data_IF_035375540274
#
_entry.id   IF_035375540274
#
_cell.length_a   1.000
_cell.length_b   1.000
_cell.length_c   1.000
_cell.angle_alpha   90.00
_cell.angle_beta   90.00
_cell.angle_gamma   90.00
#
_symmetry.space_group_name_H-M   'P 1'
#
loop_
_entity.id
_entity.type
_entity.pdbx_description
1 polymer ?
#
# COMPACT_ATOMS: atom_id res chain seq x y z
N UNK A 1 -19.54 -57.04 46.93
CA UNK A 1 -20.07 -57.57 46.47
C UNK A 1 -19.92 -56.18 45.40
N UNK A 2 -18.72 -56.56 44.48
CA UNK A 2 -18.58 -57.01 43.40
C UNK A 2 -18.53 -56.58 42.06
N UNK A 3 -17.81 -55.47 41.28
CA UNK A 3 -17.52 -55.81 39.88
C UNK A 3 -18.75 -55.31 39.02
N UNK A 4 -18.81 -53.59 38.36
CA UNK A 4 -18.34 -53.95 36.47
C UNK A 4 -17.63 -52.78 35.93
N UNK A 5 -16.46 -53.19 35.55
CA UNK A 5 -15.55 -52.61 34.75
C UNK A 5 -16.48 -52.64 33.27
N UNK A 6 -16.57 -51.16 32.35
CA UNK A 6 -16.88 -51.54 31.23
C UNK A 6 -15.56 -52.24 30.19
N UNK A 7 -16.10 -52.83 29.42
CA UNK A 7 -15.63 -53.44 28.42
C UNK A 7 -15.71 -52.36 27.36
N UNK A 8 -14.20 -52.42 26.79
CA UNK A 8 -14.53 -51.07 25.33
C UNK A 8 -13.78 -52.18 24.48
N UNK A 9 -14.75 -52.86 23.67
CA UNK A 9 -14.60 -53.77 22.75
C UNK A 9 -14.11 -52.87 21.79
N UNK A 10 -12.18 -53.42 21.12
CA UNK A 10 -11.83 -52.54 20.36
C UNK A 10 -12.22 -53.69 18.83
N UNK A 11 -12.22 -52.90 17.74
CA UNK A 11 -12.66 -53.59 16.40
C UNK A 11 -11.35 -53.79 15.78
N UNK A 12 -11.10 -55.17 15.42
CA UNK A 12 -9.54 -55.15 14.47
C UNK A 12 -9.60 -54.41 13.74
N UNK A 13 -8.59 -53.80 12.70
CA UNK A 13 -8.06 -53.68 11.77
C UNK A 13 -6.40 -52.66 11.54
N UNK A 14 -5.39 -53.54 11.11
CA UNK A 14 -4.44 -52.25 10.35
C UNK A 14 -3.20 -52.68 11.56
N UNK A 15 -2.02 -53.29 11.74
CA UNK A 15 -0.90 -53.84 11.69
C UNK A 15 0.02 -52.52 11.97
N UNK A 16 -0.06 -52.10 13.63
CA UNK A 16 0.97 -51.60 14.34
C UNK A 16 2.35 -52.42 14.19
N UNK A 17 3.24 -52.03 13.32
CA UNK A 17 4.29 -52.70 13.07
C UNK A 17 5.33 -52.44 14.47
N UNK A 18 4.73 -53.22 15.34
CA UNK A 18 5.81 -53.30 16.90
C UNK A 18 7.57 -53.32 16.25
N UNK A 19 8.14 -52.09 16.46
CA UNK A 19 9.11 -52.07 17.03
C UNK A 19 9.78 -53.06 17.96
N UNK A 20 10.42 -54.13 17.28
CA UNK A 20 11.36 -54.60 18.07
C UNK A 20 12.42 -53.83 18.81
N UNK A 21 12.37 -53.12 20.05
CA UNK A 21 13.25 -52.75 20.63
C UNK A 21 14.78 -54.05 20.81
N UNK A 22 15.24 -54.01 19.70
CA UNK A 22 16.15 -54.96 19.78
C UNK A 22 17.01 -54.08 21.06
N UNK A 23 16.70 -54.68 22.56
CA UNK A 23 16.97 -54.58 23.95
C UNK A 23 19.24 -55.27 23.28
N UNK A 24 20.44 -54.46 22.54
CA UNK A 24 20.89 -55.04 22.90
C UNK A 24 21.80 -55.07 23.79
N UNK A 25 21.25 -56.12 24.73
CA UNK A 25 22.13 -56.82 25.70
C UNK A 25 23.99 -56.70 25.47
N UNK A 26 24.35 -55.39 26.12
CA UNK A 26 25.77 -55.85 25.91
C UNK A 26 26.23 -56.59 26.55
N UNK A 27 27.00 -57.51 25.35
CA UNK A 27 27.62 -58.62 25.94
C UNK A 27 28.98 -57.80 26.34
N UNK A 28 28.84 -57.58 27.90
CA UNK A 28 29.92 -57.17 28.41
C UNK A 28 30.76 -58.54 27.86
N UNK A 29 31.74 -58.94 27.14
CA UNK A 29 32.82 -59.59 26.96
C UNK A 29 33.88 -59.46 28.28
N UNK A 30 33.20 -60.16 29.07
CA UNK A 30 34.60 -60.89 30.20
C UNK A 30 35.85 -60.67 29.67
N UNK A 31 36.70 -59.86 29.42
CA UNK A 31 38.31 -60.61 28.98
C UNK A 31 38.12 -61.69 29.80
N UNK A 32 37.82 -62.88 29.09
CA UNK A 32 38.67 -64.11 29.85
C UNK A 32 39.93 -63.96 29.47
N UNK A 33 40.59 -63.67 30.79
CA UNK A 33 42.30 -63.69 30.62
C UNK A 33 42.46 -65.08 30.44
N UNK A 34 42.50 -65.23 28.94
CA UNK A 34 43.09 -66.09 28.08
C UNK A 34 44.48 -66.91 28.83
N UNK A 35 44.67 -68.31 29.57
CA UNK A 35 45.76 -68.17 29.84
C UNK A 35 46.60 -68.52 28.67
N UNK A 36 48.68 -67.28 29.61
CA UNK A 36 49.35 -67.31 28.55
C UNK A 36 49.79 -68.47 27.79
N UNK A 37 49.35 -70.05 28.41
CA UNK A 37 49.91 -71.25 27.76
C UNK A 37 49.02 -71.66 27.21
N UNK A 38 47.68 -71.39 26.86
CA UNK A 38 46.71 -71.99 25.92
C UNK A 38 47.25 -72.23 24.83
N UNK A 39 48.25 -71.65 24.34
CA UNK A 39 48.21 -72.25 22.64
C UNK A 39 49.76 -73.09 22.71
N UNK A 40 49.56 -73.17 23.59
CA UNK A 40 51.58 -74.65 23.57
C UNK A 40 51.15 -75.47 24.60
N UNK A 41 49.86 -75.48 25.59
CA UNK A 41 49.85 -76.32 26.50
C UNK A 41 49.81 -77.93 26.20
N UNK A 42 49.11 -78.07 24.89
CA UNK A 42 48.46 -79.55 24.62
C UNK A 42 49.72 -80.27 23.25
N UNK A 43 50.89 -78.93 23.36
CA UNK A 43 52.12 -79.77 22.22
C UNK A 43 52.93 -80.89 23.30
N UNK A 44 52.58 -82.12 23.42
CA UNK A 44 53.39 -83.20 24.06
C UNK A 44 54.68 -83.05 23.52
N UNK A 45 55.74 -83.07 25.02
CA UNK A 45 57.31 -83.46 24.55
C UNK A 45 57.80 -81.69 23.73
N UNK A 46 57.42 -80.59 23.78
CA UNK A 46 57.74 -79.49 23.72
C UNK A 46 58.06 -78.75 25.33
N UNK A 47 59.29 -77.78 25.00
CA UNK A 47 60.10 -77.50 26.19
C UNK A 47 60.05 -75.85 25.87
N UNK A 48 59.32 -75.04 26.85
CA UNK A 48 59.04 -74.01 26.56
C UNK A 48 60.28 -72.84 26.69
N UNK A 49 60.97 -72.37 25.34
CA UNK A 49 62.29 -71.58 25.20
C UNK A 49 61.38 -69.94 25.77
N UNK A 50 63.05 -69.23 26.16
CA UNK A 50 62.82 -68.12 26.61
C UNK A 50 62.27 -67.22 25.55
N UNK A 51 62.18 -67.83 24.07
CA UNK A 51 61.93 -66.81 23.32
C UNK A 51 60.52 -67.08 23.04
N UNK A 52 60.17 -68.05 23.32
CA UNK A 52 58.17 -68.47 23.45
C UNK A 52 57.60 -68.13 24.30
N UNK A 53 58.30 -67.30 25.40
CA UNK A 53 57.73 -66.49 26.81
C UNK A 53 57.60 -64.95 26.32
N UNK A 54 58.66 -64.37 25.16
CA UNK A 54 58.37 -63.40 25.03
C UNK A 54 57.23 -63.62 23.76
N UNK A 55 57.34 -64.19 22.71
CA UNK A 55 56.25 -64.42 21.54
C UNK A 55 55.22 -64.65 22.14
N UNK A 56 54.65 -65.45 23.25
CA UNK A 56 53.12 -65.40 24.14
C UNK A 56 52.69 -63.87 24.29
N UNK A 57 53.91 -63.65 25.42
CA UNK A 57 53.15 -62.15 26.13
C UNK A 57 52.97 -61.30 24.94
N UNK A 58 53.71 -61.48 23.79
CA UNK A 58 53.67 -60.42 22.67
C UNK A 58 52.18 -60.20 21.86
N UNK A 59 51.79 -61.93 21.93
CA UNK A 59 50.75 -62.18 20.65
C UNK A 59 49.57 -61.64 21.82
N UNK A 60 49.66 -62.22 22.95
CA UNK A 60 48.47 -61.75 23.66
C UNK A 60 47.93 -60.09 24.15
N UNK A 61 49.10 -59.34 24.10
CA UNK A 61 49.05 -57.60 24.28
C UNK A 61 48.48 -57.26 22.66
N UNK A 62 49.00 -58.11 21.83
CA UNK A 62 48.63 -57.79 20.18
C UNK A 62 47.35 -58.03 20.08
N UNK A 63 46.77 -59.13 20.57
CA UNK A 63 45.02 -59.54 21.03
C UNK A 63 44.25 -58.62 21.20
N UNK A 64 44.72 -57.74 23.08
CA UNK A 64 44.48 -57.42 23.41
C UNK A 64 44.20 -55.87 23.04
N UNK A 65 45.30 -54.98 22.25
CA UNK A 65 45.62 -54.32 21.68
C UNK A 65 43.99 -54.10 20.25
N UNK A 66 44.07 -54.97 19.24
CA UNK A 66 42.76 -54.84 18.64
C UNK A 66 41.89 -55.19 18.80
N UNK A 67 41.50 -55.97 19.97
CA UNK A 67 40.50 -56.17 20.66
C UNK A 67 40.13 -54.74 21.20
N UNK A 68 40.64 -53.75 21.70
CA UNK A 68 40.47 -52.36 22.43
C UNK A 68 40.54 -51.18 21.35
N UNK A 69 41.38 -51.58 19.93
CA UNK A 69 40.98 -50.93 18.69
C UNK A 69 39.17 -50.89 17.98
N UNK A 70 39.41 -51.82 18.11
CA UNK A 70 37.72 -52.43 17.18
C UNK A 70 36.63 -51.92 18.29
N UNK A 71 36.96 -52.01 19.83
CA UNK A 71 35.87 -51.47 20.61
C UNK A 71 36.22 -49.99 20.75
N UNK A 72 37.29 -49.42 20.40
CA UNK A 72 37.25 -47.49 20.21
C UNK A 72 36.71 -47.10 19.10
N UNK A 73 36.29 -48.28 18.43
CA UNK A 73 35.93 -47.73 16.42
C UNK A 73 34.54 -48.49 16.50
N UNK A 74 33.94 -48.71 17.47
CA UNK A 74 32.70 -49.09 17.91
C UNK A 74 32.27 -47.86 18.45
N UNK A 75 32.46 -47.48 19.40
CA UNK A 75 31.90 -46.39 20.21
C UNK A 75 32.28 -45.35 19.28
N UNK A 76 33.05 -44.80 18.73
CA UNK A 76 33.25 -43.70 17.84
C UNK A 76 32.02 -43.65 16.74
N UNK A 77 31.87 -44.75 16.27
CA UNK A 77 30.66 -45.15 15.51
C UNK A 77 29.43 -44.61 15.79
N UNK A 78 29.38 -45.51 17.51
CA UNK A 78 28.04 -45.21 17.59
C UNK A 78 27.59 -43.85 18.32
N UNK A 79 28.77 -43.18 18.74
CA UNK A 79 29.05 -41.72 18.87
C UNK A 79 28.12 -41.01 18.28
N UNK A 80 28.90 -40.93 16.85
CA UNK A 80 28.61 -40.43 15.64
C UNK A 80 27.27 -40.47 15.43
N UNK A 81 26.30 -41.87 15.11
CA UNK A 81 25.30 -41.90 14.66
C UNK A 81 24.67 -41.26 16.02
N UNK A 82 24.75 -41.67 17.11
CA UNK A 82 23.65 -40.50 18.34
C UNK A 82 23.94 -39.23 18.44
N UNK A 83 24.80 -38.13 17.57
CA UNK A 83 24.83 -37.26 17.23
C UNK A 83 23.89 -36.54 16.15
N UNK A 84 24.27 -37.44 14.55
CA UNK A 84 23.30 -37.39 13.81
C UNK A 84 21.66 -37.63 14.45
N UNK A 85 20.98 -38.11 14.87
CA UNK A 85 19.63 -38.32 15.53
C UNK A 85 19.50 -37.08 16.57
N UNK A 86 20.36 -36.92 17.19
CA UNK A 86 20.14 -35.51 17.74
C UNK A 86 20.37 -34.36 17.46
N UNK A 87 21.22 -34.22 16.61
CA UNK A 87 21.00 -33.17 15.89
C UNK A 87 19.53 -33.08 14.55
N UNK A 88 19.33 -34.46 13.67
CA UNK A 88 17.84 -34.51 13.50
C UNK A 88 16.58 -34.11 14.13
N UNK A 89 16.66 -35.00 15.54
CA UNK A 89 15.81 -34.37 16.34
C UNK A 89 15.75 -33.00 16.75
N UNK A 90 16.60 -32.12 16.90
CA UNK A 90 16.96 -30.77 17.18
C UNK A 90 16.07 -29.91 15.92
N UNK A 91 16.68 -30.24 15.07
CA UNK A 91 16.03 -29.47 13.75
C UNK A 91 14.67 -29.66 13.61
N UNK A 92 13.78 -31.22 13.74
CA UNK A 92 12.66 -31.11 13.88
C UNK A 92 11.94 -30.55 14.44
N UNK A 93 12.22 -30.56 16.13
CA UNK A 93 11.94 -29.81 17.53
C UNK A 93 12.15 -27.93 16.84
N UNK A 94 13.36 -27.63 16.16
CA UNK A 94 12.77 -26.29 15.78
C UNK A 94 11.96 -25.85 14.59
N UNK A 95 11.56 -27.00 13.83
CA UNK A 95 10.52 -26.63 12.87
C UNK A 95 9.41 -26.55 13.62
N UNK A 96 9.03 -27.39 14.64
CA UNK A 96 7.73 -27.90 15.08
C UNK A 96 7.19 -26.68 15.86
N UNK A 97 8.68 -25.72 16.17
CA UNK A 97 8.47 -24.23 17.33
C UNK A 97 8.13 -23.36 16.52
N UNK A 98 9.18 -23.37 15.27
CA UNK A 98 8.21 -21.96 14.20
C UNK A 98 7.48 -21.88 13.73
N UNK A 99 6.29 -23.52 13.74
CA UNK A 99 5.22 -23.78 13.00
C UNK A 99 4.07 -23.56 14.39
N UNK A 100 4.31 -23.52 14.92
CA UNK A 100 3.59 -23.33 17.04
C UNK A 100 3.85 -21.72 16.90
N UNK A 101 4.87 -20.92 16.65
CA UNK A 101 5.08 -19.48 17.08
C UNK A 101 4.24 -19.05 15.68
N UNK A 102 4.29 -19.82 14.40
CA UNK A 102 3.27 -18.68 13.23
C UNK A 102 2.04 -18.98 13.64
N UNK A 103 1.19 -20.01 14.67
CA UNK A 103 0.03 -20.28 14.79
C UNK A 103 -0.74 -19.32 16.09
N UNK A 104 -1.67 -19.11 15.47
CA UNK A 104 -2.11 -18.01 16.31
C UNK A 104 -2.97 -18.88 17.66
N UNK A 105 -2.65 -18.19 19.01
CA UNK A 105 -2.66 -18.57 19.74
C UNK A 105 -3.91 -18.93 20.36
N UNK A 106 -4.58 -20.10 20.87
CA UNK A 106 -5.88 -20.53 21.33
C UNK A 106 -6.93 -19.60 21.58
N UNK A 107 -6.26 -18.27 22.72
CA UNK A 107 -7.20 -17.45 23.12
C UNK A 107 -7.61 -15.92 21.95
N UNK A 108 -6.70 -15.79 21.14
CA UNK A 108 -6.83 -15.21 20.03
C UNK A 108 -7.84 -15.89 18.69
N UNK A 109 -7.35 -16.80 18.68
CA UNK A 109 -8.73 -17.92 17.75
C UNK A 109 -10.53 -17.33 18.50
N UNK A 110 -10.40 -18.12 19.68
CA UNK A 110 -11.91 -17.43 20.55
C UNK A 110 -11.59 -15.94 20.61
N UNK A 111 -11.21 -15.39 20.72
CA UNK A 111 -11.77 -13.88 20.80
C UNK A 111 -12.17 -13.16 19.19
N UNK A 112 -11.65 -13.93 18.74
CA UNK A 112 -11.98 -13.57 17.14
C UNK A 112 -13.40 -14.03 16.64
N UNK A 113 -13.40 -15.47 16.80
CA UNK A 113 -14.79 -16.23 16.94
C UNK A 113 -15.83 -15.46 17.68
N UNK A 114 -15.79 -15.48 19.21
CA UNK A 114 -16.53 -14.34 19.57
C UNK A 114 -17.07 -13.01 19.04
N UNK A 115 -16.01 -11.92 18.31
CA UNK A 115 -16.15 -10.67 17.41
C UNK A 115 -17.19 -11.31 16.20
N UNK A 116 -16.76 -12.59 16.21
CA UNK A 116 -17.92 -13.02 14.58
C UNK A 116 -19.10 -13.15 14.87
N UNK A 117 -19.35 -13.45 16.05
CA UNK A 117 -20.70 -14.45 16.09
C UNK A 117 -21.43 -13.23 17.19
N UNK A 118 -20.78 -12.18 17.39
CA UNK A 118 -21.70 -11.00 17.93
C UNK A 118 -22.18 -10.25 16.90
N UNK A 119 -22.01 -10.27 15.62
CA UNK A 119 -22.20 -9.80 14.34
C UNK A 119 -24.30 -10.49 14.49
N UNK A 120 -24.25 -11.53 14.97
CA UNK A 120 -25.37 -12.65 14.93
C UNK A 120 -25.92 -13.21 16.24
N UNK A 121 -25.46 -12.77 17.11
CA UNK A 121 -25.71 -13.43 18.36
C UNK A 121 -25.40 -12.11 19.16
N UNK A 122 -26.26 -11.95 21.07
CA UNK A 122 -25.94 -10.92 21.47
C UNK A 122 -24.64 -11.25 22.50
N UNK A 123 -24.31 -10.19 22.80
CA UNK A 123 -22.86 -10.22 23.77
C UNK A 123 -23.17 -11.63 24.77
N UNK A 124 -24.75 -11.58 25.67
CA UNK A 124 -24.81 -12.87 26.65
C UNK A 124 -24.98 -14.31 25.93
N UNK A 125 -25.21 -14.06 24.63
CA UNK A 125 -25.21 -15.56 24.13
C UNK A 125 -24.04 -16.04 24.14
N UNK A 126 -23.05 -14.86 23.19
CA UNK A 126 -21.69 -15.54 23.21
C UNK A 126 -20.76 -15.48 24.13
N UNK A 127 -21.16 -15.00 25.15
CA UNK A 127 -20.24 -15.21 26.51
C UNK A 127 -20.75 -16.71 27.12
N UNK A 128 -21.95 -16.92 27.13
CA UNK A 128 -22.03 -17.99 27.72
C UNK A 128 -21.91 -19.37 26.90
N UNK A 129 -21.20 -19.58 25.79
CA UNK A 129 -20.74 -20.37 25.26
C UNK A 129 -19.12 -20.61 25.82
N UNK A 130 -18.80 -21.81 25.85
CA UNK A 130 -17.43 -22.44 25.75
C UNK A 130 -16.59 -22.05 24.88
N UNK A 131 -15.31 -22.64 24.65
CA UNK A 131 -14.56 -21.98 23.53
C UNK A 131 -14.80 -22.86 22.33
N UNK A 132 -15.11 -24.16 22.98
CA UNK A 132 -15.47 -25.32 22.06
C UNK A 132 -16.73 -25.54 20.98
N UNK A 133 -17.48 -25.16 22.20
CA UNK A 133 -18.89 -24.64 21.34
C UNK A 133 -18.60 -23.46 20.62
N UNK A 134 -18.11 -22.62 20.67
CA UNK A 134 -17.95 -21.03 20.26
C UNK A 134 -17.85 -21.29 18.45
N UNK A 135 -16.72 -22.27 18.49
CA UNK A 135 -15.38 -22.19 17.28
C UNK A 135 -16.50 -23.26 16.56
N UNK A 136 -17.42 -23.93 17.08
CA UNK A 136 -18.22 -24.98 16.76
C UNK A 136 -19.23 -24.89 16.00
N UNK A 137 -19.60 -23.09 16.08
CA UNK A 137 -21.39 -22.91 15.85
C UNK A 137 -20.15 -22.24 14.30
N UNK A 138 -19.16 -21.51 14.30
CA UNK A 138 -18.86 -20.82 13.04
C UNK A 138 -18.48 -22.06 11.57
N UNK A 139 -19.62 -21.67 10.79
CA UNK A 139 -18.72 -22.46 9.61
C UNK A 139 -18.45 -21.47 8.86
N UNK A 140 -17.47 -22.35 7.93
CA UNK A 140 -16.38 -21.41 6.70
C UNK A 140 -17.45 -20.58 5.85
N UNK A 141 -18.65 -20.83 5.34
CA UNK A 141 -19.73 -20.50 4.62
C UNK A 141 -20.08 -19.93 5.23
N UNK A 142 -20.78 -19.09 6.42
CA UNK A 142 -21.05 -17.86 6.96
C UNK A 142 -19.89 -16.74 7.03
N UNK A 143 -18.50 -17.33 6.91
CA UNK A 143 -17.25 -16.58 7.08
C UNK A 143 -17.14 -16.16 6.06
N UNK A 144 -17.18 -16.89 4.55
CA UNK A 144 -17.29 -16.42 3.28
C UNK A 144 -17.87 -15.72 2.83
N UNK A 145 -20.06 -15.74 3.37
CA UNK A 145 -20.41 -14.60 3.16
C UNK A 145 -20.19 -13.43 3.64
N UNK A 146 -19.69 -13.22 5.17
CA UNK A 146 -19.64 -12.22 5.60
C UNK A 146 -18.33 -11.43 5.15
N UNK A 147 -17.19 -12.16 4.26
CA UNK A 147 -16.34 -11.62 3.97
C UNK A 147 -16.71 -10.79 2.48
N UNK A 148 -18.19 -11.25 1.86
CA UNK A 148 -18.36 -10.93 0.44
C UNK A 148 -19.08 -9.75 0.81
N UNK A 149 -19.39 -9.84 2.03
CA UNK A 149 -20.65 -8.79 1.88
C UNK A 149 -19.61 -7.41 3.01
N UNK A 150 -18.75 -7.47 3.60
CA UNK A 150 -18.12 -6.77 3.70
C UNK A 150 -17.26 -6.08 2.49
N UNK A 151 -16.66 -6.94 2.13
CA UNK A 151 -16.20 -6.40 -0.08
C UNK A 151 -17.00 -5.76 -0.52
N UNK A 152 -18.11 -6.12 -0.34
CA UNK A 152 -18.89 -5.52 -1.66
C UNK A 152 -19.35 -3.53 -0.51
N UNK A 153 -19.24 -3.35 0.63
CA UNK A 153 -19.58 -2.35 1.47
C UNK A 153 -18.19 -1.45 1.32
N UNK A 154 -17.13 -2.01 1.38
CA UNK A 154 -15.97 -1.60 0.59
C UNK A 154 -16.32 -0.55 -0.40
N UNK A 155 -16.43 -1.36 -0.94
CA UNK A 155 -16.55 -1.21 -2.46
C UNK A 155 -17.51 -0.04 -2.71
N UNK A 156 -18.71 0.12 -2.24
CA UNK A 156 -19.73 0.83 -2.17
C UNK A 156 -19.41 2.07 -1.02
N UNK A 157 -18.63 2.30 -0.52
CA UNK A 157 -17.76 3.48 0.06
C UNK A 157 -17.00 4.02 -0.54
N UNK A 158 -16.06 3.47 -1.01
CA UNK A 158 -15.03 4.26 -2.19
C UNK A 158 -15.74 4.61 -3.47
N UNK A 159 -16.39 3.95 -3.83
CA UNK A 159 -17.35 5.18 -4.85
C UNK A 159 -18.47 5.89 -4.47
N UNK A 160 -18.39 5.87 -3.13
CA UNK A 160 -19.52 6.96 -2.12
C UNK A 160 -18.05 8.03 -2.30
N UNK A 161 -16.95 7.57 -1.60
CA UNK A 161 -15.86 8.70 -1.09
C UNK A 161 -15.53 9.94 -2.42
N UNK A 162 -15.47 8.78 -3.54
CA UNK A 162 -14.79 9.01 -5.06
C UNK A 162 -15.76 10.23 -5.47
N UNK A 163 -17.18 10.18 -5.36
CA UNK A 163 -18.24 11.01 -5.98
C UNK A 163 -18.52 12.38 -5.17
N UNK A 164 -17.69 12.28 -3.62
CA UNK A 164 -17.67 13.07 -2.94
C UNK A 164 -16.54 14.47 -3.16
N UNK A 165 -15.49 13.41 -3.45
CA UNK A 165 -14.25 14.57 -4.12
C UNK A 165 -14.93 15.16 -5.31
N UNK A 166 -15.44 14.14 -6.03
CA UNK A 166 -16.19 15.20 -7.23
C UNK A 166 -16.76 16.37 -7.04
N UNK A 167 -17.69 16.20 -5.95
CA UNK A 167 -18.92 17.40 -5.79
C UNK A 167 -17.89 18.38 -4.80
N UNK A 168 -16.87 17.72 -4.54
CA UNK A 168 -15.87 18.75 -3.98
C UNK A 168 -15.28 19.71 -4.54
N UNK A 169 -14.54 19.50 -5.88
CA UNK A 169 -13.75 19.80 -6.28
C UNK A 169 -14.91 20.96 -6.99
N UNK A 170 -15.99 20.23 -7.86
CA UNK A 170 -17.01 21.04 -8.32
C UNK A 170 -17.46 22.34 -7.85
N UNK A 171 -17.42 21.81 -6.38
CA UNK A 171 -17.97 23.09 -5.48
C UNK A 171 -16.58 24.33 -5.60
N UNK A 172 -15.88 23.76 -5.08
CA UNK A 172 -14.59 24.97 -5.09
C UNK A 172 -14.15 25.85 -6.57
N UNK A 173 -14.32 24.76 -7.65
CA UNK A 173 -14.87 25.98 -8.96
C UNK A 173 -15.55 26.84 -9.09
N UNK A 174 -16.86 26.39 -8.70
CA UNK A 174 -17.96 27.53 -8.35
C UNK A 174 -17.37 28.17 -7.74
N UNK A 175 -17.55 28.41 -6.12
CA UNK A 175 -16.67 29.24 -5.23
C UNK A 175 -15.86 30.01 -5.71
N UNK A 176 -14.86 29.22 -6.40
CA UNK A 176 -13.92 30.44 -6.95
C UNK A 176 -14.54 31.01 -8.13
N UNK A 177 -15.44 30.99 -8.86
CA UNK A 177 -16.30 31.88 -9.62
C UNK A 177 -17.12 32.93 -9.12
N UNK A 178 -17.80 32.74 -8.43
CA UNK A 178 -18.81 33.11 -7.21
C UNK A 178 -17.70 34.69 -6.65
N UNK A 179 -16.49 34.41 -6.07
CA UNK A 179 -15.37 35.14 -5.74
C UNK A 179 -15.27 36.18 -6.76
N UNK A 180 -14.77 35.58 -7.98
CA UNK A 180 -14.37 36.27 -9.34
C UNK A 180 -15.22 37.21 -9.66
N UNK A 181 -16.65 36.85 -9.55
CA UNK A 181 -17.75 37.85 -10.31
C UNK A 181 -17.90 38.68 -9.11
N UNK A 182 -17.87 38.29 -7.65
CA UNK A 182 -17.98 39.57 -6.32
C UNK A 182 -16.99 40.27 -6.68
N UNK A 183 -15.55 40.50 -6.66
CA UNK A 183 -14.44 41.46 -7.14
C UNK A 183 -14.69 42.41 -8.57
N UNK A 184 -15.25 41.72 -9.37
CA UNK A 184 -15.69 42.40 -10.40
C UNK A 184 -16.49 43.28 -10.44
N UNK A 185 -17.94 43.16 -9.85
CA UNK A 185 -19.03 43.56 -8.90
C UNK A 185 -18.32 44.77 -8.21
N UNK A 186 -17.50 44.36 -7.11
CA UNK A 186 -16.99 45.64 -6.43
C UNK A 186 -16.19 46.60 -7.01
N UNK A 187 -15.49 46.09 -8.20
CA UNK A 187 -14.73 47.11 -9.28
C UNK A 187 -15.72 47.89 -9.76
N UNK A 188 -16.64 47.32 -10.72
CA UNK A 188 -18.01 48.50 -11.10
C UNK A 188 -18.50 49.26 -10.56
N UNK A 189 -18.96 48.68 -9.01
CA UNK A 189 -19.50 49.96 -8.36
C UNK A 189 -18.54 51.01 -7.88
N UNK A 190 -17.31 50.87 -7.93
CA UNK A 190 -16.00 51.63 -7.19
C UNK A 190 -16.23 52.80 -8.28
N UNK A 191 -16.08 52.58 -9.84
CA UNK A 191 -16.01 53.28 -11.05
C UNK A 191 -17.31 53.89 -11.29
N UNK A 192 -18.37 53.00 -11.04
CA UNK A 192 -19.38 54.11 -11.12
C UNK A 192 -19.63 55.05 -9.99
N UNK A 193 -19.56 54.80 -8.75
CA UNK A 193 -19.11 56.07 -7.71
C UNK A 193 -18.23 56.79 -8.58
N UNK A 194 -17.31 56.60 -9.13
CA UNK A 194 -16.36 57.65 -9.44
C UNK A 194 -16.80 58.38 -10.82
N UNK A 195 -17.48 57.87 -11.67
CA UNK A 195 -18.43 58.47 -12.61
C UNK A 195 -19.01 59.33 -12.39
N UNK A 196 -19.95 59.10 -11.18
CA UNK A 196 -21.11 60.17 -10.28
C UNK A 196 -20.34 61.30 -10.29
N UNK A 197 -19.62 60.92 -9.55
CA UNK A 197 -18.41 62.05 -8.88
C UNK A 197 -18.32 62.94 -10.60
N UNK A 198 -17.57 62.57 -10.95
CA UNK A 198 -17.31 63.38 -12.29
C UNK A 198 -18.31 64.17 -12.56
N UNK A 199 -19.52 63.38 -12.97
CA UNK A 199 -20.38 63.54 -13.78
C UNK A 199 -21.27 65.00 -13.01
N UNK A 200 -21.22 65.22 -11.48
CA UNK A 200 -21.70 66.21 -10.38
C UNK A 200 -20.78 67.35 -10.79
N UNK A 201 -19.22 67.20 -10.72
CA UNK A 201 -18.16 68.22 -11.21
C UNK A 201 -18.72 68.82 -12.34
N UNK A 202 -18.94 67.97 -13.43
CA UNK A 202 -18.83 68.50 -14.92
C UNK A 202 -20.10 69.55 -14.82
N UNK A 203 -21.28 68.81 -14.07
CA UNK A 203 -22.45 69.80 -14.05
C UNK A 203 -22.37 70.89 -13.07
N UNK A 204 -21.84 70.94 -12.47
CA UNK A 204 -21.19 72.19 -12.04
C UNK A 204 -20.47 73.31 -12.57
N UNK A 205 -19.49 72.74 -13.14
CA UNK A 205 -19.15 73.54 -14.19
C UNK A 205 -19.78 74.35 -15.21
N UNK A 206 -20.56 73.24 -16.30
CA UNK A 206 -21.85 73.72 -17.01
C UNK A 206 -22.28 74.90 -16.85
N UNK A 207 -23.15 75.23 -15.33
CA UNK A 207 -23.85 75.73 -14.42
C UNK A 207 -23.00 76.88 -14.43
N UNK A 208 -21.82 76.81 -13.94
CA UNK A 208 -20.93 77.68 -13.81
C UNK A 208 -20.85 78.92 -15.39
N UNK A 209 -20.15 78.15 -16.17
CA UNK A 209 -19.89 78.46 -17.67
C UNK A 209 -21.61 79.32 -18.53
N UNK A 210 -22.66 78.60 -17.79
CA UNK A 210 -23.69 79.62 -18.20
C UNK A 210 -23.88 80.48 -17.68
N UNK A 211 -24.18 80.39 -16.01
CA UNK A 211 -23.92 81.83 -15.65
C UNK A 211 -23.04 82.55 -16.11
N UNK A 212 -21.84 82.53 -16.65
CA UNK A 212 -20.93 83.64 -17.02
C UNK A 212 -21.18 83.88 -18.28
N UNK A 213 -21.93 82.94 -19.55
CA UNK A 213 -22.33 83.57 -20.66
C UNK A 213 -23.64 84.39 -20.40
N UNK A 214 -24.94 84.05 -19.95
CA UNK A 214 -25.83 84.94 -19.56
C UNK A 214 -25.05 86.47 -19.27
N UNK A 215 -24.14 86.68 -17.92
CA UNK A 215 -23.20 87.77 -17.68
C UNK A 215 -22.92 88.45 -19.06
N UNK A 216 -22.04 87.74 -20.24
CA UNK A 216 -21.75 88.44 -20.95
C UNK A 216 -22.56 89.00 -22.29
N UNK A 217 -23.88 87.84 -22.10
CA UNK A 217 -25.05 88.31 -22.71
C UNK A 217 -25.67 89.84 -22.56
N UNK A 218 -25.67 89.79 -21.40
CA UNK A 218 -26.10 90.86 -20.39
C UNK A 218 -25.10 92.33 -20.98
N UNK A 219 -24.33 91.72 -20.71
CA UNK A 219 -23.11 93.15 -21.25
C UNK A 219 -22.97 93.23 -22.50
N UNK A 220 -23.39 92.22 -23.61
CA UNK A 220 -23.53 93.09 -24.89
C UNK A 220 -25.24 93.62 -24.93
N UNK A 221 -26.26 93.73 -24.66
CA UNK A 221 -27.31 93.70 -24.69
C UNK A 221 -27.36 95.43 -24.33
N UNK A 222 -26.64 95.47 -23.14
CA UNK A 222 -25.79 97.01 -22.86
C UNK A 222 -25.63 97.89 -23.51
N UNK A 223 -24.76 97.37 -24.26
CA UNK A 223 -23.54 97.53 -25.20
C UNK A 223 -24.89 97.80 -26.79
N UNK A 224 -25.10 96.85 -26.91
CA UNK A 224 -27.08 97.35 -28.17
C UNK A 224 -27.44 98.30 -27.64
N UNK A 225 -27.96 98.49 -26.65
CA UNK A 225 -28.55 100.52 -26.30
C UNK A 225 -28.15 101.34 -26.30
N UNK A 226 -26.81 101.65 -26.70
CA UNK A 226 -25.55 102.19 -26.50
C UNK A 226 -25.32 102.51 -27.74
N UNK A 227 -25.36 102.09 -28.89
CA UNK A 227 -24.51 102.65 -30.30
C UNK A 227 -26.03 103.17 -31.26
N UNK A 228 -26.85 104.52 -31.58
CA UNK A 228 -27.15 105.12 -32.22
C UNK A 228 -26.32 106.53 -32.60
N UNK A 229 -25.45 106.24 -33.93
CA UNK A 229 -25.34 107.28 -34.84
C UNK A 229 -23.75 108.58 -34.28
N UNK A 230 -22.82 108.77 -35.04
CA UNK A 230 -22.42 108.98 -36.23
C UNK A 230 -21.43 108.44 -36.91
N UNK A 231 -20.91 108.26 -37.77
CA UNK A 231 -20.35 108.09 -39.12
C UNK A 231 -19.22 109.25 -39.46
N UNK A 232 -18.15 108.99 -40.07
CA UNK A 232 -17.55 109.41 -40.87
C UNK A 232 -16.16 108.20 -41.60
N UNK A 233 -16.75 108.04 -42.82
CA UNK A 233 -15.52 107.35 -43.62
C UNK A 233 -14.60 108.40 -44.93
N UNK A 234 -13.99 108.01 -45.53
CA UNK A 234 -12.94 106.55 -45.99
C UNK A 234 -11.49 107.00 -46.28
N UNK A 235 -10.86 106.05 -46.13
CA UNK A 235 -10.64 105.67 -47.46
C UNK A 235 -8.80 105.02 -47.05
N UNK A 236 -8.65 103.79 -48.15
CA UNK A 236 -7.25 103.70 -49.07
C UNK A 236 -6.23 102.36 -47.86
N UNK A 237 -5.64 101.32 -48.29
CA UNK A 237 -5.62 100.68 -49.38
C UNK A 237 -5.06 99.55 -49.27
N UNK A 238 -5.05 97.98 -50.22
CA UNK A 238 -4.25 97.24 -50.57
C UNK A 238 -4.05 96.42 -49.27
N UNK A 239 -3.50 95.21 -49.39
CA UNK A 239 -3.78 94.09 -51.15
C UNK A 239 -4.11 92.88 -50.51
N UNK A 240 -3.52 92.01 -51.43
CA UNK A 240 -4.33 90.87 -51.89
C UNK A 240 -3.21 89.64 -51.49
N UNK A 241 -3.42 88.36 -50.70
CA UNK A 241 -2.63 87.04 -51.00
C UNK A 241 -1.23 86.82 -50.76
N UNK A 242 -0.79 85.67 -50.67
CA UNK A 242 -1.56 84.36 -50.10
C UNK A 242 -0.65 83.62 -49.52
N UNK A 243 -1.31 81.71 -48.48
CA UNK A 243 -0.14 81.38 -48.73
C UNK A 243 0.94 80.34 -47.69
N UNK A 244 0.87 79.39 -47.52
CA UNK A 244 1.68 78.39 -47.00
C UNK A 244 1.69 78.70 -45.59
N UNK A 245 1.30 77.28 -44.75
CA UNK A 245 1.83 75.73 -45.23
C UNK A 245 3.32 75.43 -44.53
N UNK A 246 3.73 74.21 -44.28
CA UNK A 246 4.56 73.42 -43.74
C UNK A 246 4.82 73.64 -41.49
N UNK A 247 4.60 72.82 -41.10
CA UNK A 247 5.33 71.02 -40.76
C UNK A 247 6.87 71.40 -40.88
N UNK A 248 7.40 71.11 -40.06
CA UNK A 248 7.20 68.75 -39.81
C UNK A 248 7.99 68.63 -38.77
N UNK A 249 7.99 67.33 -38.06
CA UNK A 249 8.75 66.23 -38.91
C UNK A 249 9.05 64.64 -38.14
N UNK A 250 8.40 63.70 -38.87
CA UNK A 250 8.60 62.20 -37.97
C UNK A 250 10.16 61.80 -38.11
N UNK A 251 10.47 60.26 -38.12
CA UNK A 251 10.08 58.70 -37.98
C UNK A 251 10.78 58.34 -37.05
N UNK A 252 10.51 56.71 -37.12
CA UNK A 252 11.46 55.92 -37.28
C UNK A 252 10.76 54.48 -36.69
N UNK A 253 10.30 53.70 -37.49
CA UNK A 253 10.99 51.90 -37.62
C UNK A 253 10.90 51.00 -36.68
N UNK A 254 10.81 49.72 -36.14
CA UNK A 254 10.85 48.71 -37.20
C UNK A 254 10.22 47.72 -36.08
N UNK A 255 9.59 46.58 -36.70
CA UNK A 255 10.04 45.62 -37.22
C UNK A 255 10.34 44.82 -36.70
N UNK A 256 9.73 43.07 -36.66
CA UNK A 256 10.33 41.68 -36.45
C UNK A 256 10.73 40.78 -34.93
N UNK A 257 9.96 39.85 -34.92
CA UNK A 257 10.24 38.80 -34.00
C UNK A 257 8.89 38.13 -32.82
N UNK A 258 8.61 36.98 -32.96
CA UNK A 258 8.77 35.71 -33.66
C UNK A 258 7.77 35.07 -33.89
N UNK A 259 8.13 34.07 -34.89
CA UNK A 259 7.09 32.74 -34.99
C UNK A 259 7.78 31.49 -33.94
N UNK A 260 6.89 30.74 -33.44
CA UNK A 260 6.82 29.32 -33.73
C UNK A 260 5.95 28.40 -33.15
N UNK A 261 4.86 27.73 -33.19
CA UNK A 261 4.63 26.18 -33.62
C UNK A 261 4.65 25.64 -32.58
N UNK A 262 3.46 24.65 -31.98
CA UNK A 262 2.90 23.64 -32.24
C UNK A 262 1.88 22.75 -31.70
N UNK A 263 0.66 23.16 -32.96
CA UNK A 263 -0.21 22.34 -32.75
C UNK A 263 0.14 20.66 -33.09
N UNK A 264 -0.35 20.18 -31.87
CA UNK A 264 0.07 18.33 -32.09
C UNK A 264 -1.05 18.02 -31.12
N UNK A 265 -2.71 17.44 -32.50
CA UNK A 265 -3.46 17.05 -31.99
C UNK A 265 -3.00 15.15 -31.98
N UNK A 266 -3.31 14.68 -30.75
CA UNK A 266 -3.47 13.02 -31.15
C UNK A 266 -4.32 12.52 -30.66
N UNK A 267 -4.58 11.56 -31.78
CA UNK A 267 -6.22 10.98 -32.53
C UNK A 267 -6.84 9.95 -31.33
N UNK A 268 -7.75 9.86 -30.99
CA UNK A 268 -8.99 8.66 -30.90
C UNK A 268 -8.74 7.71 -31.62
N UNK A 269 -8.18 6.63 -31.20
CA UNK A 269 -8.55 5.35 -31.30
C UNK A 269 -9.12 4.52 -30.52
N UNK A 270 -10.29 4.44 -31.17
CA UNK A 270 -11.32 3.08 -30.75
C UNK A 270 -11.22 1.65 -31.66
N UNK A 271 -10.68 1.24 -31.27
CA UNK A 271 -11.36 -0.52 -32.07
C UNK A 271 -11.77 -1.47 -30.97
N UNK A 272 -13.06 -2.28 -31.62
CA UNK A 272 -13.29 -3.05 -31.37
C UNK A 272 -12.62 -4.04 -31.65
N UNK A 273 -12.79 -5.62 -31.00
CA UNK A 273 -12.46 -6.76 -31.91
C UNK A 273 -13.59 -8.00 -31.03
N UNK A 274 -14.27 -8.01 -31.61
CA UNK A 274 -15.34 -9.41 -31.69
C UNK A 274 -14.80 -10.34 -32.75
N UNK A 275 -14.86 -11.85 -32.01
CA UNK A 275 -14.87 -12.98 -32.52
C UNK A 275 -14.62 -14.15 -32.07
N UNK A 276 -15.17 -15.08 -31.33
CA UNK A 276 -14.93 -16.58 -30.94
C UNK A 276 -16.01 -17.03 -30.68
N UNK A 277 -17.13 -17.09 -31.72
CA UNK A 277 -18.72 -18.01 -31.63
C UNK A 277 -18.81 -19.39 -31.70
N UNK A 278 -19.30 -19.92 -30.68
CA UNK A 278 -19.27 -21.62 -30.91
C UNK A 278 -20.57 -22.30 -30.22
N UNK A 279 -21.76 -22.25 -30.81
CA UNK A 279 -22.62 -22.53 -30.82
C UNK A 279 -22.47 -24.14 -30.26
N UNK A 280 -23.02 -25.25 -29.58
CA UNK A 280 -24.43 -25.50 -29.35
C UNK A 280 -24.54 -26.17 -28.04
N UNK A 281 -26.10 -26.28 -27.02
CA UNK A 281 -26.99 -27.53 -27.21
C UNK A 281 -27.71 -27.25 -26.06
N UNK A 282 -29.04 -26.86 -25.94
CA UNK A 282 -29.90 -27.75 -25.78
C UNK A 282 -30.43 -28.41 -24.02
N UNK A 283 -31.79 -27.29 -23.55
CA UNK A 283 -31.73 -27.95 -21.97
C UNK A 283 -33.15 -27.77 -21.17
N UNK A 284 -34.43 -27.41 -22.11
CA UNK A 284 -35.58 -27.12 -21.54
C UNK A 284 -36.02 -28.55 -21.37
N UNK A 285 -36.45 -28.82 -20.08
CA UNK A 285 -37.66 -29.52 -19.64
C UNK A 285 -37.55 -28.84 -17.88
#
# INVERSE_FOLDING_TARGET
>A
MTKDLYTIKLAETETCRRSRFISSTLCSGSVLEEDPYSLIRDMQGYEVTPADLVFLKRTMQERQINILQRELDELLRQRRNQMLARNLSLASREKIQTDLDESLSCEQTVQMGQVFLSRKLSSTEVEALDSKALLAQIKTADVQQAVEEEQAEITELEDRVARALELRARGEIKQQEIENRNRAILTKKANIKHLMKELSELKSQLAGAEVSLLAIQGEMDTLKDTEKEDDTGPQEALQVAPSQAKAPKAPKTKRNGGETITQQASHVRITPTIVGESHMASGLR
#
